data_IF_093626487466
#
_entry.id   IF_093626487466
#
_cell.length_a   1.000
_cell.length_b   1.000
_cell.length_c   1.000
_cell.angle_alpha   90.00
_cell.angle_beta   90.00
_cell.angle_gamma   90.00
#
_symmetry.space_group_name_H-M   'P 1'
#
loop_
_entity.id
_entity.type
_entity.pdbx_description
1 polymer ?
#
# COMPACT_ATOMS: atom_id res chain seq x y z
N UNK A 1 24.03 23.31 40.61
CA UNK A 1 23.43 24.07 39.36
C UNK A 1 24.62 24.16 38.22
N UNK A 2 24.28 22.80 37.69
CA UNK A 2 25.06 22.50 36.44
C UNK A 2 24.07 23.28 35.04
N UNK A 3 23.53 23.44 34.90
CA UNK A 3 22.62 23.81 33.35
C UNK A 3 23.23 23.16 32.37
N UNK A 4 22.05 22.54 31.96
CA UNK A 4 22.32 21.49 30.59
C UNK A 4 21.85 22.60 29.47
N UNK A 5 22.63 23.03 28.48
CA UNK A 5 22.79 23.86 26.96
C UNK A 5 21.77 22.84 26.35
N UNK A 6 20.78 23.03 26.08
CA UNK A 6 19.84 22.47 25.08
C UNK A 6 20.45 23.36 23.90
N UNK A 7 21.25 22.79 23.04
CA UNK A 7 21.75 23.24 21.59
C UNK A 7 20.61 23.38 20.57
N UNK A 8 19.93 24.71 20.59
CA UNK A 8 19.01 24.81 19.27
C UNK A 8 19.61 24.29 18.08
N UNK A 9 19.23 23.45 17.23
CA UNK A 9 19.05 22.93 16.34
C UNK A 9 18.76 24.33 15.50
N UNK A 10 20.08 24.99 15.11
CA UNK A 10 19.35 26.07 14.24
C UNK A 10 18.30 25.53 13.26
N UNK A 11 17.85 26.55 13.12
CA UNK A 11 16.41 26.64 11.70
C UNK A 11 16.78 26.76 10.72
N UNK A 12 17.90 26.53 9.81
CA UNK A 12 18.86 26.20 9.01
C UNK A 12 18.92 24.27 8.46
N UNK A 13 19.38 23.44 9.83
CA UNK A 13 19.20 22.33 9.63
C UNK A 13 18.11 21.41 10.03
N UNK A 14 16.57 21.96 10.20
CA UNK A 14 15.80 21.18 10.60
C UNK A 14 15.59 20.34 9.17
N UNK A 15 15.43 18.67 9.46
CA UNK A 15 15.30 17.84 8.41
C UNK A 15 14.21 18.19 7.21
N UNK A 16 13.11 19.26 7.50
CA UNK A 16 12.35 19.01 6.30
C UNK A 16 12.85 20.49 5.31
N UNK A 17 13.69 20.96 5.91
CA UNK A 17 14.33 21.83 4.73
C UNK A 17 15.37 21.32 3.95
N UNK A 18 16.43 20.40 4.35
CA UNK A 18 17.16 19.08 3.85
C UNK A 18 16.21 18.48 3.44
N UNK A 19 15.06 18.12 3.28
CA UNK A 19 14.44 17.13 2.64
C UNK A 19 14.14 17.59 1.25
N UNK A 20 13.61 18.80 1.56
CA UNK A 20 13.38 19.91 0.19
C UNK A 20 14.26 19.77 -0.58
N UNK A 21 15.54 20.20 -0.13
CA UNK A 21 16.47 20.68 -0.47
C UNK A 21 16.91 19.57 -1.77
N UNK A 22 17.26 18.11 -0.73
CA UNK A 22 17.35 17.12 -1.51
C UNK A 22 16.52 16.68 -2.84
N UNK A 23 15.39 16.75 -2.73
CA UNK A 23 14.39 16.04 -3.67
C UNK A 23 14.50 17.16 -4.88
N UNK A 24 14.54 18.39 -4.69
CA UNK A 24 14.89 19.50 -5.82
C UNK A 24 16.30 19.06 -6.42
N UNK A 25 17.58 18.61 -5.33
CA UNK A 25 18.92 18.26 -6.46
C UNK A 25 18.58 16.95 -6.91
N UNK A 26 17.28 16.03 -6.49
CA UNK A 26 17.64 14.33 -6.89
C UNK A 26 18.28 13.79 -5.92
N UNK A 27 18.68 14.13 -5.13
CA UNK A 27 19.99 13.13 -4.26
C UNK A 27 18.97 12.67 -3.21
N UNK A 28 18.74 11.40 -3.59
CA UNK A 28 17.74 10.50 -3.42
C UNK A 28 18.43 9.84 -1.71
N UNK A 29 19.73 9.18 -2.03
CA UNK A 29 20.74 9.01 -0.81
C UNK A 29 20.68 9.98 0.51
N UNK A 30 20.67 11.52 0.04
CA UNK A 30 20.34 12.08 1.08
C UNK A 30 19.18 12.44 1.31
N UNK A 31 18.15 11.95 0.19
CA UNK A 31 16.48 11.61 0.59
C UNK A 31 16.65 11.16 1.87
N UNK A 32 17.03 9.26 1.01
CA UNK A 32 16.70 8.41 2.28
C UNK A 32 17.58 8.42 3.53
N UNK A 33 18.39 9.24 3.85
CA UNK A 33 19.23 9.22 5.03
C UNK A 33 18.20 10.32 5.64
N UNK A 34 17.62 11.34 4.95
CA UNK A 34 16.65 12.40 6.31
C UNK A 34 15.37 11.90 6.55
N UNK A 35 14.61 10.92 5.45
CA UNK A 35 13.62 10.10 6.52
C UNK A 35 13.73 8.97 7.20
N UNK A 36 15.53 8.88 7.09
CA UNK A 36 15.55 7.63 8.17
C UNK A 36 15.57 8.70 9.62
N UNK A 37 16.30 9.81 9.45
CA UNK A 37 16.36 10.54 10.40
C UNK A 37 15.49 11.30 11.16
N UNK A 38 14.10 11.76 10.07
CA UNK A 38 12.75 11.70 10.35
C UNK A 38 12.27 10.04 11.48
N UNK A 39 12.05 9.34 10.89
CA UNK A 39 11.87 8.09 11.38
C UNK A 39 12.15 7.57 12.92
N UNK A 40 13.47 7.83 13.03
CA UNK A 40 14.72 7.84 14.55
C UNK A 40 13.75 8.53 15.36
N UNK A 41 13.76 9.77 14.68
CA UNK A 41 13.34 11.14 15.51
C UNK A 41 12.22 10.91 16.15
N UNK A 42 11.00 9.97 15.01
CA UNK A 42 9.61 10.09 15.64
C UNK A 42 9.24 8.95 16.22
N UNK A 43 10.41 7.62 16.27
CA UNK A 43 9.90 6.58 17.22
C UNK A 43 10.96 6.75 18.45
N UNK A 44 11.85 8.26 18.36
CA UNK A 44 12.20 8.42 19.99
C UNK A 44 11.31 9.52 21.01
N UNK A 45 10.22 10.15 19.86
CA UNK A 45 9.26 11.02 20.26
C UNK A 45 7.95 9.94 20.39
N UNK A 46 7.76 8.75 20.18
CA UNK A 46 6.31 7.86 20.64
C UNK A 46 6.16 8.06 19.60
N UNK A 47 5.94 8.96 18.12
CA UNK A 47 4.95 9.07 16.97
C UNK A 47 5.19 8.17 16.03
N UNK A 48 4.75 6.66 16.85
CA UNK A 48 4.97 5.08 15.65
C UNK A 48 4.55 5.36 14.07
N UNK A 49 3.17 6.16 14.20
CA UNK A 49 3.48 5.75 12.71
C UNK A 49 3.84 6.73 11.77
N UNK A 50 4.51 7.90 12.45
CA UNK A 50 5.08 8.45 12.01
C UNK A 50 6.21 7.89 11.60
N UNK A 51 7.37 7.64 12.65
CA UNK A 51 8.43 6.16 12.11
C UNK A 51 8.03 5.10 11.75
N UNK A 52 6.83 4.27 11.20
CA UNK A 52 6.30 3.57 10.17
C UNK A 52 6.71 4.33 8.63
N UNK A 53 5.98 5.44 8.61
CA UNK A 53 6.20 6.07 7.26
C UNK A 53 7.51 6.59 7.04
N UNK A 54 8.46 7.08 7.74
CA UNK A 54 9.70 7.51 7.30
C UNK A 54 10.67 6.82 7.53
N UNK A 55 10.67 5.35 8.20
CA UNK A 55 11.48 4.50 8.27
C UNK A 55 11.31 3.44 6.69
N UNK A 56 9.94 2.99 6.49
CA UNK A 56 9.51 2.37 5.80
C UNK A 56 10.31 3.34 3.98
N UNK A 57 9.89 4.61 4.03
CA UNK A 57 10.32 5.38 2.69
C UNK A 57 11.82 5.79 2.82
N UNK A 58 12.40 5.18 3.94
CA UNK A 58 14.21 5.53 3.73
C UNK A 58 14.37 4.10 3.02
N UNK A 59 13.99 3.09 3.79
CA UNK A 59 14.05 1.59 3.30
C UNK A 59 13.53 1.49 1.93
N UNK A 60 12.60 2.33 1.10
CA UNK A 60 12.45 1.32 -0.48
C UNK A 60 12.92 2.66 -1.02
N UNK A 61 13.36 3.51 -0.92
CA UNK A 61 14.60 4.26 -1.89
C UNK A 61 15.78 3.51 -1.45
N UNK A 62 16.68 2.94 -0.66
CA UNK A 62 17.71 2.82 -0.75
C UNK A 62 17.92 1.13 -0.80
N UNK A 63 16.91 0.63 -1.34
CA UNK A 63 16.32 -0.83 -1.58
C UNK A 63 16.01 -0.96 -3.38
N UNK A 64 15.48 0.19 -3.72
CA UNK A 64 15.59 0.55 -5.04
C UNK A 64 16.64 0.59 -5.97
N UNK A 65 17.95 0.86 -5.55
CA UNK A 65 18.58 1.62 -6.44
C UNK A 65 20.48 1.36 -5.77
N UNK A 66 21.03 0.22 -6.25
CA UNK A 66 22.48 -0.04 -5.52
C UNK A 66 23.31 0.76 -5.81
N UNK A 67 23.12 1.63 -6.52
CA UNK A 67 24.39 3.41 -6.14
C UNK A 67 23.65 3.92 -5.04
N UNK A 68 22.10 4.04 -4.43
CA UNK A 68 21.57 4.49 -3.70
C UNK A 68 22.17 4.15 -2.26
N UNK A 69 21.59 2.18 -2.10
CA UNK A 69 22.31 1.96 -1.40
C UNK A 69 23.98 1.56 -0.60
N UNK A 70 24.80 1.59 -1.66
CA UNK A 70 26.01 1.94 -1.28
C UNK A 70 26.34 3.59 -0.80
N UNK A 71 25.66 4.75 -1.39
CA UNK A 71 25.57 5.28 -0.69
C UNK A 71 25.22 6.01 0.89
N UNK A 72 23.99 5.43 0.87
CA UNK A 72 23.63 4.87 2.27
C UNK A 72 24.43 4.60 3.23
N UNK A 73 24.96 3.59 2.74
CA UNK A 73 25.83 2.44 3.87
C UNK A 73 24.83 1.32 4.82
N UNK A 74 25.91 0.42 4.82
CA UNK A 74 25.33 -0.80 5.23
C UNK A 74 24.63 -0.58 7.14
N UNK A 75 25.69 0.22 7.47
CA UNK A 75 25.20 0.67 9.48
C UNK A 75 23.91 1.30 9.18
N UNK A 76 23.61 2.24 8.42
CA UNK A 76 22.12 3.00 8.51
C UNK A 76 20.92 1.60 8.09
N UNK A 77 21.34 1.31 7.09
CA UNK A 77 20.43 -0.05 6.92
C UNK A 77 20.14 -0.56 7.60
N UNK A 78 21.26 -1.63 8.21
CA UNK A 78 20.72 -2.27 9.41
C UNK A 78 19.96 -1.90 11.26
N UNK A 79 20.28 -0.58 10.92
CA UNK A 79 19.65 0.26 12.35
C UNK A 79 18.26 0.75 11.81
N UNK A 80 18.19 0.70 10.51
CA UNK A 80 16.56 0.75 9.72
C UNK A 80 15.77 -0.30 9.37
N UNK A 81 16.53 -0.92 9.40
CA UNK A 81 15.32 -2.41 9.39
C UNK A 81 15.80 -3.10 10.51
N UNK A 82 15.97 -3.26 11.98
CA UNK A 82 16.39 -3.47 13.25
C UNK A 82 14.82 -2.40 13.78
N UNK A 83 14.84 -1.09 13.84
CA UNK A 83 13.53 -0.25 14.08
C UNK A 83 12.15 -0.81 13.23
N UNK A 84 12.31 -1.16 11.65
CA UNK A 84 11.07 -1.38 11.37
C UNK A 84 10.49 -2.89 11.29
N UNK A 85 11.78 -3.81 11.92
CA UNK A 85 11.02 -4.95 12.94
C UNK A 85 10.63 -4.90 14.15
N UNK A 86 11.00 -3.53 15.04
CA UNK A 86 10.40 -3.83 16.17
C UNK A 86 9.49 -2.72 16.39
N UNK A 87 8.91 -2.44 15.01
CA UNK A 87 7.39 -1.88 14.81
C UNK A 87 6.21 -2.57 14.62
N UNK A 88 6.87 -3.26 13.25
CA UNK A 88 5.86 -4.84 13.22
C UNK A 88 5.98 -5.33 14.23
N UNK A 89 6.73 -5.58 15.27
CA UNK A 89 6.06 -6.35 16.63
C UNK A 89 5.25 -5.86 17.23
N UNK A 90 4.80 -4.67 17.03
CA UNK A 90 4.24 -3.29 18.20
C UNK A 90 2.40 -3.80 18.04
N UNK A 91 2.19 -4.03 19.66
CA UNK A 91 0.83 -4.20 19.77
C UNK A 91 0.51 -2.81 19.78
N UNK A 92 -1.08 -2.68 19.18
CA UNK A 92 -1.59 -1.42 18.85
C UNK A 92 -1.38 -0.59 17.36
N UNK A 93 -0.41 -0.73 16.96
CA UNK A 93 -0.14 0.35 15.87
C UNK A 93 -1.09 -0.18 14.98
N UNK A 94 -1.79 0.62 14.25
CA UNK A 94 -2.84 0.42 13.51
C UNK A 94 -2.47 0.06 12.23
N UNK A 95 -0.84 -0.04 11.53
CA UNK A 95 -0.40 -0.74 10.44
C UNK A 95 -0.24 -2.41 10.49
N UNK A 96 -0.15 -2.78 12.27
CA UNK A 96 -0.40 -4.70 12.58
C UNK A 96 -1.85 -4.51 12.81
N UNK A 97 -2.56 -4.06 13.69
CA UNK A 97 -3.55 -4.64 14.29
C UNK A 97 -4.83 -4.87 13.27
N UNK A 98 -4.88 -4.08 12.22
CA UNK A 98 -5.59 -4.01 11.01
C UNK A 98 -5.52 -5.04 10.43
N UNK A 99 -4.41 -5.54 9.80
CA UNK A 99 -3.84 -6.95 8.89
C UNK A 99 -4.27 -7.95 9.76
N UNK A 100 -3.65 -7.94 10.85
CA UNK A 100 -4.13 -9.22 11.86
C UNK A 100 -5.69 -9.33 12.41
N UNK A 101 -6.01 -7.89 12.31
CA UNK A 101 -7.88 -8.50 12.15
C UNK A 101 -8.52 -9.18 10.74
N UNK A 102 -7.93 -8.56 9.81
CA UNK A 102 -8.29 -9.05 8.71
C UNK A 102 -7.82 -10.74 8.42
N UNK A 103 -6.22 -10.71 8.68
CA UNK A 103 -6.22 -12.26 8.49
C UNK A 103 -7.06 -13.15 9.31
N UNK A 104 -7.35 -12.92 10.71
CA UNK A 104 -8.22 -13.72 11.59
C UNK A 104 -9.65 -13.79 11.13
N UNK A 105 -9.97 -12.91 10.78
CA UNK A 105 -11.50 -13.09 9.73
C UNK A 105 -11.23 -13.78 8.81
N UNK A 106 -10.36 -13.63 7.94
CA UNK A 106 -10.08 -14.44 6.44
C UNK A 106 -10.23 -15.73 7.04
N UNK A 107 -9.86 -16.61 8.08
CA UNK A 107 -9.36 -18.25 8.50
C UNK A 107 -11.02 -18.40 8.34
N UNK A 108 -12.10 -17.35 8.56
CA UNK A 108 -13.50 -18.16 9.05
C UNK A 108 -14.30 -18.28 7.69
N UNK A 109 -13.95 -17.20 6.43
CA UNK A 109 -13.92 -17.35 5.13
C UNK A 109 -13.65 -18.79 4.72
N UNK A 110 -14.40 -19.14 3.25
CA UNK A 110 -13.68 -19.99 2.06
C UNK A 110 -13.00 -19.44 1.48
N UNK A 111 -11.96 -19.75 0.72
CA UNK A 111 -11.24 -18.88 -0.22
C UNK A 111 -11.99 -18.36 -1.49
N UNK A 112 -13.36 -18.68 -1.71
CA UNK A 112 -14.04 -17.64 -2.93
C UNK A 112 -14.52 -16.44 -2.16
N UNK A 113 -14.80 -16.96 -0.93
CA UNK A 113 -15.54 -15.47 -0.24
C UNK A 113 -14.31 -14.66 0.63
N UNK A 114 -13.06 -14.95 0.69
CA UNK A 114 -11.71 -14.33 1.07
C UNK A 114 -11.41 -13.34 -0.43
N UNK A 115 -11.18 -14.23 -1.69
CA UNK A 115 -10.96 -13.76 -3.48
C UNK A 115 -12.34 -12.69 -3.77
N UNK A 116 -13.22 -12.34 -3.16
CA UNK A 116 -14.43 -11.50 -3.19
C UNK A 116 -14.00 -10.46 -2.57
N UNK A 117 -14.06 -10.31 -1.10
CA UNK A 117 -13.46 -9.39 0.00
C UNK A 117 -11.92 -8.63 -0.91
N UNK A 118 -11.25 -9.43 -1.02
CA UNK A 118 -9.89 -8.74 -1.75
C UNK A 118 -10.24 -7.70 -3.11
N UNK A 119 -10.97 -8.33 -3.87
CA UNK A 119 -11.50 -7.78 -5.01
C UNK A 119 -12.53 -6.63 -5.01
N UNK A 120 -13.22 -6.72 -3.86
CA UNK A 120 -14.07 -5.85 -3.43
C UNK A 120 -13.34 -4.12 -3.24
N UNK A 121 -11.80 -4.60 -2.46
CA UNK A 121 -11.21 -3.58 -2.06
C UNK A 121 -10.31 -3.03 -3.35
N UNK A 122 -9.79 -3.94 -3.99
CA UNK A 122 -9.10 -3.44 -5.71
C UNK A 122 -10.02 -2.72 -6.17
N UNK A 123 -11.43 -2.66 -6.44
CA UNK A 123 -12.43 -2.08 -6.62
C UNK A 123 -12.47 -0.57 -6.35
N UNK A 124 -12.13 -0.62 -5.59
CA UNK A 124 -12.11 1.05 -4.59
C UNK A 124 -11.02 1.20 -4.76
N UNK A 125 -9.83 1.21 -5.10
CA UNK A 125 -8.67 1.63 -5.38
C UNK A 125 -8.67 2.20 -7.45
N UNK A 126 -9.87 1.56 -7.76
CA UNK A 126 -9.86 1.67 -9.59
C UNK A 126 -9.71 3.50 -10.17
N UNK A 127 -10.16 4.26 -8.99
CA UNK A 127 -10.41 5.93 -9.31
C UNK A 127 -8.95 6.15 -9.29
N UNK A 128 -8.49 5.93 -8.01
CA UNK A 128 -7.07 6.33 -7.72
C UNK A 128 -6.17 5.82 -8.59
N UNK A 129 -6.24 4.45 -8.99
CA UNK A 129 -5.19 3.99 -10.51
C UNK A 129 -5.47 4.27 -11.21
N UNK A 130 -6.61 4.80 -11.67
CA UNK A 130 -7.03 6.01 -13.08
C UNK A 130 -5.99 7.30 -13.21
N UNK A 131 -5.78 7.92 -11.63
CA UNK A 131 -5.33 9.19 -11.55
C UNK A 131 -4.11 9.18 -11.30
N UNK A 132 -3.80 8.16 -10.56
CA UNK A 132 -1.92 7.54 -11.15
C UNK A 132 -1.11 7.37 -12.07
N UNK A 133 -2.83 6.93 -13.05
CA UNK A 133 -1.63 6.43 -13.79
C UNK A 133 -1.60 7.63 -15.24
N UNK A 134 -1.62 8.51 -15.16
CA UNK A 134 -1.90 9.83 -15.83
C UNK A 134 0.38 10.30 -15.46
N UNK A 135 0.59 9.86 -14.25
CA UNK A 135 2.20 9.87 -13.64
C UNK A 135 3.13 8.65 -15.05
N UNK A 136 3.78 9.42 -15.52
CA UNK A 136 5.05 8.26 -16.93
C UNK A 136 5.28 6.33 -15.83
N UNK A 137 5.12 5.87 -16.93
CA UNK A 137 5.61 4.44 -16.35
C UNK A 137 4.57 3.96 -14.89
N UNK A 138 3.42 4.75 -14.58
CA UNK A 138 2.63 4.27 -13.65
C UNK A 138 1.31 3.79 -14.53
N UNK A 139 1.31 3.68 -16.22
CA UNK A 139 -0.13 3.40 -16.45
C UNK A 139 -0.66 1.96 -16.47
N UNK A 140 0.00 1.06 -16.01
CA UNK A 140 -0.18 -0.55 -15.24
C UNK A 140 -1.02 0.03 -14.10
N UNK A 141 -1.33 1.03 -13.68
CA UNK A 141 -2.09 1.00 -12.20
C UNK A 141 -4.24 2.00 -13.16
N UNK A 142 -3.67 2.32 -14.28
CA UNK A 142 -4.94 2.27 -14.93
C UNK A 142 -5.65 1.21 -15.42
N UNK A 143 -5.04 0.24 -15.33
CA UNK A 143 -5.55 -1.34 -15.72
C UNK A 143 -6.38 -1.91 -14.76
N UNK A 144 -6.69 -1.51 -13.29
CA UNK A 144 -7.21 -2.09 -12.51
C UNK A 144 -9.14 -1.88 -13.17
N UNK A 145 -9.08 -1.12 -13.57
CA UNK A 145 -11.02 -1.91 -13.57
C UNK A 145 -11.29 -2.92 -14.54
N UNK A 146 -10.29 -2.87 -15.25
CA UNK A 146 -9.96 -4.64 -16.05
C UNK A 146 -9.82 -5.53 -15.37
N UNK A 147 -9.02 -4.95 -14.77
CA UNK A 147 -8.47 -6.30 -13.94
C UNK A 147 -9.44 -6.92 -13.20
N UNK A 148 -10.07 -6.15 -12.64
CA UNK A 148 -11.15 -6.08 -11.28
C UNK A 148 -12.26 -7.11 -11.72
N UNK A 149 -13.13 -6.59 -13.44
CA UNK A 149 -13.91 -7.61 -14.17
C UNK A 149 -13.32 -8.92 -14.62
N UNK A 150 -12.51 -8.66 -15.08
CA UNK A 150 -11.40 -10.19 -15.30
C UNK A 150 -11.49 -11.35 -14.21
N UNK A 151 -11.18 -10.59 -13.24
CA UNK A 151 -10.80 -11.49 -12.37
C UNK A 151 -12.16 -12.28 -11.47
N UNK A 152 -13.36 -10.83 -11.24
CA UNK A 152 -14.26 -11.59 -10.71
C UNK A 152 -14.92 -12.65 -11.41
N UNK A 153 -14.82 -11.96 -13.63
CA UNK A 153 -15.50 -13.06 -13.93
C UNK A 153 -14.70 -14.87 -13.91
N UNK A 154 -13.94 -14.49 -13.74
CA UNK A 154 -12.92 -15.64 -13.91
C UNK A 154 -12.73 -16.32 -12.67
N UNK A 155 -13.64 -16.12 -11.65
CA UNK A 155 -14.49 -16.85 -10.59
C UNK A 155 -15.47 -18.06 -10.92
N UNK A 156 -16.36 -17.71 -11.66
CA UNK A 156 -17.51 -18.78 -12.39
C UNK A 156 -16.94 -18.77 -13.56
N UNK A 157 -15.88 -18.55 -14.70
CA UNK A 157 -15.42 -18.75 -16.16
C UNK A 157 -14.21 -18.93 -16.32
N UNK A 158 -13.02 -19.88 -16.86
CA UNK A 158 -11.70 -19.86 -16.97
C UNK A 158 -11.69 -18.91 -17.86
N UNK A 159 -11.29 -17.45 -17.71
CA UNK A 159 -11.01 -16.50 -19.02
C UNK A 159 -9.80 -17.36 -20.13
N UNK A 160 -10.20 -16.31 -21.39
CA UNK A 160 -9.36 -16.38 -22.83
C UNK A 160 -7.69 -16.64 -22.25
N UNK A 161 -7.03 -17.93 -22.83
CA UNK A 161 -5.66 -17.57 -23.04
C UNK A 161 -4.42 -15.90 -22.94
N UNK A 162 -5.54 -15.34 -23.92
CA UNK A 162 -5.04 -13.69 -24.32
C UNK A 162 -5.42 -12.54 -23.13
N UNK A 163 -6.74 -13.01 -22.01
CA UNK A 163 -6.94 -12.21 -21.40
C UNK A 163 -6.28 -12.98 -20.04
N UNK A 164 -5.61 -14.17 -19.50
CA UNK A 164 -4.86 -14.40 -18.84
C UNK A 164 -3.51 -14.03 -18.77
N UNK A 165 -3.28 -14.21 -20.09
CA UNK A 165 -1.49 -13.26 -20.34
C UNK A 165 -1.03 -11.82 -19.84
N UNK A 166 -2.62 -11.24 -20.51
CA UNK A 166 -2.64 -9.64 -19.91
C UNK A 166 -2.61 -9.48 -18.60
N UNK A 167 -3.45 -10.20 -17.96
CA UNK A 167 -3.53 -10.04 -16.46
C UNK A 167 -1.83 -10.69 -15.81
N UNK A 168 -1.45 -11.45 -16.36
CA UNK A 168 0.30 -12.12 -15.84
C UNK A 168 1.03 -10.75 -16.37
N UNK A 169 1.24 -10.31 -16.96
CA UNK A 169 2.25 -8.44 -17.88
C UNK A 169 1.98 -7.83 -16.84
N UNK A 170 0.42 -7.46 -16.52
CA UNK A 170 -0.07 -6.43 -15.38
C UNK A 170 0.62 -6.82 -14.16
N UNK A 171 0.36 -7.99 -13.69
CA UNK A 171 1.03 -8.42 -12.43
C UNK A 171 2.48 -8.06 -12.55
N UNK A 172 3.19 -8.83 -13.57
CA UNK A 172 4.79 -8.39 -13.46
C UNK A 172 4.74 -6.58 -13.47
N UNK A 173 4.68 -6.07 -14.29
CA UNK A 173 4.50 -4.54 -14.22
C UNK A 173 4.06 -3.87 -12.41
N UNK A 174 3.24 -4.72 -11.86
CA UNK A 174 2.93 -3.74 -10.72
C UNK A 174 4.25 -4.13 -9.87
N UNK A 175 5.04 -5.37 -9.65
CA UNK A 175 6.07 -5.60 -8.97
C UNK A 175 7.26 -4.62 -9.02
N UNK A 176 7.40 -4.29 -10.40
CA UNK A 176 8.61 -3.51 -10.91
C UNK A 176 8.04 -2.10 -10.31
N UNK A 177 6.73 -1.36 -10.13
CA UNK A 177 6.73 -0.12 -10.21
C UNK A 177 7.38 0.42 -8.57
N UNK A 178 7.65 -0.25 -8.18
CA UNK A 178 8.20 0.46 -6.79
C UNK A 178 10.05 0.59 -7.11
N UNK A 179 10.26 -0.08 -7.76
CA UNK A 179 11.92 0.11 -8.38
C UNK A 179 11.93 1.35 -9.35
N UNK A 180 10.69 1.83 -9.75
CA UNK A 180 11.01 2.76 -10.58
C UNK A 180 11.18 4.06 -9.95
N UNK A 181 11.84 5.16 -10.30
CA UNK A 181 12.27 6.69 -9.89
C UNK A 181 10.82 7.46 -9.15
N UNK A 182 9.72 7.04 -10.66
CA UNK A 182 8.01 7.63 -10.19
C UNK A 182 7.73 7.53 -8.63
N UNK A 183 7.77 6.24 -8.60
CA UNK A 183 6.85 5.75 -7.08
C UNK A 183 7.34 6.48 -6.07
N UNK A 184 8.52 7.50 -5.97
CA UNK A 184 8.62 7.96 -4.70
C UNK A 184 9.25 9.74 -5.00
N UNK A 185 8.67 9.70 -6.62
CA UNK A 185 8.79 11.05 -6.92
C UNK A 185 7.44 12.10 -7.84
N UNK A 186 6.88 10.87 -7.85
CA UNK A 186 5.40 11.01 -8.67
C UNK A 186 4.12 11.68 -7.39
N UNK A 187 3.42 12.99 -8.25
CA UNK A 187 2.44 12.92 -7.31
C UNK A 187 1.26 13.59 -8.07
N UNK A 188 0.09 13.97 -7.36
CA UNK A 188 -0.92 14.09 -8.34
C UNK A 188 -1.64 14.99 -7.54
N UNK A 189 -2.77 15.72 -7.76
CA UNK A 189 -3.15 17.18 -6.97
C UNK A 189 -4.26 16.43 -6.35
N UNK A 190 -5.39 16.67 -5.42
CA UNK A 190 -6.57 16.34 -4.68
C UNK A 190 -6.95 17.82 -4.28
N UNK A 191 -8.35 17.78 -4.56
CA UNK A 191 -8.86 19.03 -4.42
C UNK A 191 -8.87 19.48 -3.12
N UNK A 192 -8.24 20.36 -3.15
CA UNK A 192 -8.92 21.16 -1.36
C UNK A 192 -8.04 20.14 -0.23
N UNK A 193 -6.99 19.14 -0.66
CA UNK A 193 -6.37 18.38 0.44
C UNK A 193 -4.51 18.90 -0.40
N UNK A 194 -3.56 18.25 0.81
CA UNK A 194 -2.48 18.40 0.09
C UNK A 194 -2.45 17.00 -1.06
N UNK A 195 -1.08 17.54 -1.95
CA UNK A 195 -1.10 16.06 -3.27
C UNK A 195 -1.12 14.80 -2.33
N UNK A 196 -1.50 14.01 -3.21
CA UNK A 196 -1.38 11.92 -2.59
C UNK A 196 -0.08 12.01 -3.86
N UNK A 197 1.34 11.37 -3.22
CA UNK A 197 2.17 11.10 -4.34
C UNK A 197 2.20 9.50 -4.34
N UNK A 198 2.58 9.30 -5.16
CA UNK A 198 2.53 7.71 -5.36
C UNK A 198 3.29 6.71 -4.67
N UNK A 199 4.15 7.74 -3.73
CA UNK A 199 4.74 7.35 -2.67
C UNK A 199 3.80 6.32 -1.05
N UNK A 200 3.01 7.49 -1.08
CA UNK A 200 1.63 7.05 -0.17
C UNK A 200 0.81 5.68 -0.57
N UNK A 201 1.67 5.11 -1.23
CA UNK A 201 1.39 3.48 -1.55
C UNK A 201 2.18 2.50 -0.62
N UNK A 202 2.94 3.28 -0.49
CA UNK A 202 4.51 2.34 0.37
C UNK A 202 3.63 1.39 2.17
N UNK A 203 2.74 2.76 2.63
CA UNK A 203 1.82 1.69 3.37
C UNK A 203 1.52 0.55 3.48
N UNK A 204 1.22 -0.26 4.53
CA UNK A 204 0.63 -1.80 4.70
C UNK A 204 1.38 -2.90 3.65
N UNK A 205 2.68 -2.82 3.32
CA UNK A 205 3.48 -3.55 2.94
C UNK A 205 3.73 -2.76 1.61
N UNK A 206 2.93 -1.99 0.78
CA UNK A 206 3.19 -1.10 -0.52
C UNK A 206 2.02 -2.01 -1.53
N UNK A 207 1.30 -1.04 -1.44
CA UNK A 207 -0.38 -1.69 -2.25
C UNK A 207 -0.17 -2.08 -3.63
N UNK A 208 0.90 -1.40 -4.35
CA UNK A 208 1.52 -2.17 -5.57
C UNK A 208 1.76 -3.31 -5.55
N UNK A 209 2.60 -3.98 -4.46
CA UNK A 209 3.12 -5.24 -3.99
C UNK A 209 1.94 -6.29 -3.46
N UNK A 210 0.76 -5.66 -2.60
CA UNK A 210 -0.12 -6.67 -2.47
C UNK A 210 -1.27 -6.67 -3.69
N UNK A 211 -1.25 -5.64 -4.50
CA UNK A 211 -2.06 -5.83 -5.58
C UNK A 211 -1.21 -6.90 -6.83
N UNK A 212 -0.28 -7.30 -6.77
CA UNK A 212 0.55 -7.96 -7.65
C UNK A 212 0.67 -9.77 -6.62
N UNK A 213 0.49 -9.41 -5.30
CA UNK A 213 0.41 -10.82 -4.27
C UNK A 213 -0.79 -11.24 -4.95
N UNK A 214 -2.26 -10.51 -4.94
CA UNK A 214 -3.54 -11.22 -4.84
C UNK A 214 -3.52 -11.26 -6.13
N UNK A 215 -2.96 -10.52 -7.31
CA UNK A 215 -3.45 -11.01 -8.57
C UNK A 215 -2.84 -12.59 -9.17
N UNK A 216 -0.83 -12.07 -8.67
CA UNK A 216 0.02 -14.00 -8.67
C UNK A 216 -1.38 -14.76 -8.29
N UNK A 217 -1.68 -14.58 -6.95
CA UNK A 217 -2.65 -15.43 -6.26
C UNK A 217 -3.45 -16.35 -7.02
N UNK A 218 -4.29 -15.38 -7.90
CA UNK A 218 -5.37 -15.34 -8.46
C UNK A 218 -4.89 -15.92 -9.65
N UNK A 219 -3.40 -15.59 -10.79
CA UNK A 219 -3.44 -17.04 -11.75
C UNK A 219 -3.37 -18.20 -11.45
N UNK A 220 -2.65 -18.17 -10.34
CA UNK A 220 -2.33 -19.57 -9.43
C UNK A 220 -3.58 -20.29 -9.42
N UNK A 221 -4.24 -19.73 -8.95
CA UNK A 221 -6.00 -19.99 -8.91
C UNK A 221 -6.34 -20.56 -10.48
N UNK A 222 -6.35 -19.94 -11.26
CA UNK A 222 -6.90 -20.35 -12.73
C UNK A 222 -5.92 -21.08 -13.30
N UNK A 223 -4.80 -21.31 -12.82
CA UNK A 223 -4.01 -22.27 -13.59
C UNK A 223 -4.35 -23.31 -13.02
N UNK A 224 -3.99 -23.77 -11.93
CA UNK A 224 -4.59 -24.95 -11.48
C UNK A 224 -5.90 -25.22 -11.48
N UNK A 225 -7.13 -24.73 -11.82
CA UNK A 225 -8.35 -24.75 -12.27
C UNK A 225 -8.38 -25.52 -13.45
N UNK A 226 -7.57 -24.99 -14.34
CA UNK A 226 -7.31 -24.95 -16.05
C UNK A 226 -6.67 -26.31 -16.16
N UNK A 227 -5.93 -26.99 -15.03
CA UNK A 227 -5.50 -28.19 -14.71
C UNK A 227 -6.32 -29.51 -14.23
N UNK A 228 -7.65 -29.04 -13.76
CA UNK A 228 -7.94 -30.09 -13.04
C UNK A 228 -7.61 -30.53 -11.45
N UNK A 229 -6.63 -29.12 -11.13
CA UNK A 229 -5.75 -29.61 -9.44
C UNK A 229 -7.91 -30.18 -8.66
N UNK A 230 -6.53 -30.83 -7.81
CA UNK A 230 -7.60 -31.08 -6.42
C UNK A 230 -7.48 -29.97 -5.36
N UNK A 231 -6.34 -29.67 -5.28
CA UNK A 231 -5.90 -28.96 -4.42
C UNK A 231 -5.52 -27.48 -5.18
N UNK A 232 -6.19 -26.61 -4.31
CA UNK A 232 -5.79 -25.31 -5.03
C UNK A 232 -5.43 -24.18 -3.73
N UNK A 233 -4.92 -23.27 -4.48
CA UNK A 233 -4.38 -22.11 -3.67
C UNK A 233 -4.89 -21.70 -2.78
N UNK A 234 -4.13 -21.29 -1.67
CA UNK A 234 -5.32 -20.55 -0.04
C UNK A 234 -5.20 -19.16 -1.10
N UNK A 235 -5.98 -18.36 -0.33
CA UNK A 235 -6.59 -17.03 -0.82
C UNK A 235 -5.57 -16.18 -0.13
N UNK A 236 -5.41 -14.93 -0.36
CA UNK A 236 -4.57 -13.83 0.73
C UNK A 236 -5.75 -13.02 0.90
N UNK A 237 -5.59 -12.70 2.31
CA UNK A 237 -6.29 -11.45 2.36
C UNK A 237 -5.51 -9.87 2.40
N UNK A 238 -4.46 -9.95 2.84
CA UNK A 238 -3.78 -8.48 2.58
C UNK A 238 -4.01 -7.29 2.07
N UNK A 239 -4.62 -7.87 0.57
CA UNK A 239 -4.87 -6.57 0.13
C UNK A 239 -6.36 -5.75 0.58
N UNK A 240 -6.91 -6.35 1.32
CA UNK A 240 -8.56 -6.15 1.91
C UNK A 240 -7.70 -4.31 2.86
N UNK A 241 -6.81 -4.09 2.78
CA UNK A 241 -6.20 -3.43 3.73
C UNK A 241 -6.01 -1.95 3.09
N UNK A 242 -5.51 -2.53 1.75
CA UNK A 242 -4.91 -1.33 1.20
C UNK A 242 -5.52 0.15 0.51
N UNK A 243 -6.48 -0.32 0.45
CA UNK A 243 -7.62 1.04 0.18
C UNK A 243 -7.75 1.96 1.41
N UNK A 244 -7.23 1.71 2.35
CA UNK A 244 -7.04 2.68 4.27
C UNK A 244 -5.87 3.82 3.49
N UNK A 245 -5.33 3.41 3.20
CA UNK A 245 -4.08 4.40 2.50
C UNK A 245 -3.28 5.36 3.93
N UNK A 246 -2.94 4.65 4.82
CA UNK A 246 -2.58 5.46 6.02
C UNK A 246 -1.33 6.59 5.96
N UNK A 247 -0.43 6.19 5.36
CA UNK A 247 1.10 7.10 4.68
C UNK A 247 0.33 8.48 4.09
N UNK A 248 -0.68 8.09 3.35
CA UNK A 248 -1.15 9.49 2.67
C UNK A 248 -1.63 10.25 4.21
N UNK A 249 -2.15 9.44 5.26
CA UNK A 249 -3.10 10.48 6.20
C UNK A 249 -2.00 10.97 7.64
N UNK A 250 -0.87 10.22 7.36
CA UNK A 250 0.12 10.22 8.86
C UNK A 250 1.02 11.27 7.98
N UNK A 251 1.63 11.44 6.61
CA UNK A 251 1.81 12.57 5.98
C UNK A 251 1.81 13.72 5.92
N UNK A 252 0.26 13.93 5.64
CA UNK A 252 -0.39 15.21 5.73
C UNK A 252 -0.70 15.28 6.86
N UNK A 253 -0.11 15.06 8.18
CA UNK A 253 -1.07 15.66 9.43
C UNK A 253 -1.44 14.92 10.42
N UNK A 254 -1.75 13.39 9.88
CA UNK A 254 -3.01 12.71 10.91
C UNK A 254 -1.91 12.57 12.01
N UNK A 255 -2.59 12.14 13.38
CA UNK A 255 -1.45 11.72 14.60
C UNK A 255 -2.23 10.41 14.98
N UNK A 256 -3.69 10.50 14.72
CA UNK A 256 -4.29 8.96 15.09
C UNK A 256 -5.15 8.96 13.89
N UNK A 257 -4.74 7.60 13.47
CA UNK A 257 -5.71 6.73 11.90
C UNK A 257 -7.14 6.87 12.55
N UNK A 258 -7.07 6.16 13.72
CA UNK A 258 -8.46 5.91 14.38
C UNK A 258 -9.40 7.02 14.20
N UNK A 259 -9.01 8.49 14.12
CA UNK A 259 -10.12 9.69 14.02
C UNK A 259 -10.53 10.23 12.78
N UNK A 260 -9.36 9.58 11.65
CA UNK A 260 -9.13 10.21 10.17
C UNK A 260 -10.66 9.64 9.59
N UNK A 261 -11.69 10.57 8.84
CA UNK A 261 -13.14 10.39 8.71
C UNK A 261 -13.26 9.43 7.60
N UNK A 262 -12.29 9.40 6.58
CA UNK A 262 -11.88 8.87 5.14
C UNK A 262 -11.63 7.30 5.16
N UNK A 263 -10.82 7.18 6.63
CA UNK A 263 -10.33 5.62 7.55
C UNK A 263 -11.54 4.86 8.45
N UNK A 264 -12.30 6.02 8.84
CA UNK A 264 -13.27 5.22 9.65
C UNK A 264 -14.05 4.62 7.97
N UNK A 265 -14.83 5.58 7.40
CA UNK A 265 -15.61 5.27 6.31
C UNK A 265 -14.87 4.04 5.15
N UNK A 266 -13.41 3.77 5.27
CA UNK A 266 -13.37 2.86 4.44
C UNK A 266 -13.42 1.25 5.67
N UNK A 267 -12.91 1.17 6.66
CA UNK A 267 -12.91 0.28 7.90
C UNK A 267 -14.49 0.27 7.87
N UNK A 268 -15.57 0.85 7.88
CA UNK A 268 -16.46 0.49 7.38
C UNK A 268 -17.41 -0.33 6.57
N UNK A 269 -16.94 0.16 5.20
CA UNK A 269 -16.59 -0.28 4.06
C UNK A 269 -16.12 -2.22 4.20
N UNK A 270 -14.58 -2.07 4.80
CA UNK A 270 -13.97 -3.10 4.56
C UNK A 270 -15.08 -4.02 6.05
N UNK A 271 -15.96 -3.91 6.58
CA UNK A 271 -16.28 -4.84 7.91
C UNK A 271 -17.90 -5.40 6.97
N UNK A 272 -18.41 -4.30 6.11
CA UNK A 272 -19.58 -4.79 5.59
C UNK A 272 -19.24 -5.78 4.34
N UNK A 273 -18.16 -5.08 3.96
CA UNK A 273 -18.05 -6.44 2.90
C UNK A 273 -17.73 -8.11 3.47
N UNK A 274 -16.46 -7.62 4.43
CA UNK A 274 -16.74 -9.13 5.35
C UNK A 274 -18.12 -9.86 5.73
N UNK A 275 -18.74 -8.93 6.25
CA UNK A 275 -20.39 -9.39 6.36
C UNK A 275 -21.31 -10.11 5.06
N UNK A 276 -20.73 -9.57 4.76
CA UNK A 276 -21.55 -9.76 3.29
C UNK A 276 -21.01 -10.55 2.50
N UNK A 277 -19.64 -10.91 2.46
CA UNK A 277 -19.46 -12.25 1.79
C UNK A 277 -19.62 -13.64 2.54
N UNK A 278 -19.47 -13.20 3.98
CA UNK A 278 -19.80 -14.09 5.01
C UNK A 278 -21.03 -14.69 5.36
N UNK A 279 -22.27 -14.21 5.26
CA UNK A 279 -23.09 -14.65 5.34
C UNK A 279 -24.08 -14.99 3.84
N UNK A 280 -23.53 -15.56 2.96
CA UNK A 280 -23.91 -15.75 1.84
C UNK A 280 -24.25 -14.67 0.63
N UNK A 281 -23.43 -14.48 -0.34
CA UNK A 281 -23.82 -13.54 -1.69
C UNK A 281 -23.95 -14.40 -2.59
N UNK A 282 -24.84 -13.41 -3.42
CA UNK A 282 -24.94 -13.64 -4.50
C UNK A 282 -24.17 -13.38 -5.66
N UNK A 283 -23.65 -13.35 -7.13
CA UNK A 283 -22.52 -12.78 -7.59
C UNK A 283 -23.40 -11.94 -8.34
N UNK A 284 -24.19 -11.80 -8.60
CA UNK A 284 -25.01 -10.51 -9.17
C UNK A 284 -24.98 -9.53 -7.66
N UNK A 285 -25.39 -9.46 -6.68
CA UNK A 285 -24.94 -8.36 -5.75
C UNK A 285 -23.06 -8.43 -6.19
N UNK A 286 -22.16 -9.21 -5.57
CA UNK A 286 -21.05 -8.63 -6.21
C UNK A 286 -20.54 -8.06 -6.86
N UNK A 287 -21.11 -8.31 -8.09
CA UNK A 287 -20.88 -7.66 -9.59
C UNK A 287 -21.77 -5.82 -9.30
N UNK A 288 -22.78 -5.56 -8.33
CA UNK A 288 -23.49 -4.53 -7.95
C UNK A 288 -22.28 -3.61 -7.63
N UNK A 289 -21.49 -4.89 -6.10
CA UNK A 289 -21.06 -3.52 -5.22
C UNK A 289 -19.43 -3.11 -6.07
N UNK A 290 -19.07 -4.14 -6.74
CA UNK A 290 -17.78 -3.82 -7.67
C UNK A 290 -18.13 -2.55 -8.48
N UNK A 291 -19.14 -2.61 -9.33
CA UNK A 291 -19.70 -1.41 -10.32
C UNK A 291 -20.23 -0.02 -9.11
N UNK A 292 -20.07 -0.21 -7.89
CA UNK A 292 -20.39 1.02 -7.20
C UNK A 292 -18.88 1.28 -6.80
N UNK A 293 -18.01 0.57 -6.41
CA UNK A 293 -16.69 0.65 -5.66
C UNK A 293 -16.28 1.24 -6.67
N UNK A 294 -16.19 1.02 -8.37
CA UNK A 294 -15.08 1.96 -9.28
C UNK A 294 -15.70 2.88 -9.54
N UNK A 295 -16.42 3.67 -8.84
CA UNK A 295 -16.88 4.79 -8.95
C UNK A 295 -16.82 5.58 -7.71
N UNK A 296 -16.56 5.12 -6.67
CA UNK A 296 -16.04 5.95 -5.72
C UNK A 296 -14.27 6.68 -5.60
N UNK A 297 -14.33 7.52 -5.21
CA UNK A 297 -13.11 8.29 -5.25
C UNK A 297 -12.99 8.49 -3.37
N UNK A 298 -11.97 7.56 -3.26
CA UNK A 298 -11.59 7.23 -1.66
C UNK A 298 -10.67 8.36 -1.40
N UNK A 299 -10.15 9.16 -1.70
CA UNK A 299 -9.66 10.69 -1.32
C UNK A 299 -10.06 11.80 -1.19
N UNK A 300 -11.74 11.64 -1.83
CA UNK A 300 -12.67 12.81 -2.03
C UNK A 300 -13.24 12.94 -0.46
#
# INVERSE_FOLDING_TARGET
MFGFGKKKIKEDNAPEKRLAEFQRKKDWAGVSRTYYELGVAAMDAGNLHEAQLWLHRADTIYSADDNIYDKVGEKLMDDCSDRIGRLEDKDGLFYNDIPAEIEARAKELSGAEVRVWGLLSIARLVRLGEQLSRLPDCEVLGQLDWAVDLMFRSLQTLPSQEAYQRLMDMCNALYELNGKLVYYSGEIEVPGRPPFQLFDLNGLFGVEQELNSYTDNHLRLLAALSQGAEELPQAESSIVACALLPDYYVRTGARDLNEVPQIKAELERIWSDYEFVRDRFTWEEVGKRIADYKQLDILA
#
